data_IF_295181070447
#
_entry.id   IF_295181070447
#
_cell.length_a   1.000
_cell.length_b   1.000
_cell.length_c   1.000
_cell.angle_alpha   90.00
_cell.angle_beta   90.00
_cell.angle_gamma   90.00
#
_symmetry.space_group_name_H-M   'P 1'
#
loop_
_entity.id
_entity.type
_entity.pdbx_description
1 polymer ?
2 non-polymer ?
3 non-polymer ?
4 water ?
#
# COMPACT_ATOMS: atom_id res chain seq x y z
N UNK A 3 29.19 22.79 13.45
CA UNK A 3 27.87 22.44 12.83
C UNK A 3 26.79 22.27 13.91
N UNK A 4 25.85 23.21 13.93
CA UNK A 4 24.76 23.21 14.90
C UNK A 4 23.95 21.92 14.93
N UNK A 5 23.60 21.48 16.13
CA UNK A 5 22.80 20.28 16.32
C UNK A 5 21.33 20.62 16.11
N UNK A 6 20.61 19.71 15.48
CA UNK A 6 19.19 19.92 15.25
C UNK A 6 18.48 19.31 16.44
N UNK A 7 17.24 19.73 16.72
CA UNK A 7 16.56 19.13 17.88
C UNK A 7 16.57 17.60 17.76
N UNK A 8 16.79 16.92 18.87
CA UNK A 8 16.85 15.46 18.91
C UNK A 8 15.90 14.93 19.98
N UNK A 9 15.08 13.95 19.61
CA UNK A 9 14.11 13.38 20.55
C UNK A 9 14.80 12.51 21.59
N UNK A 10 14.16 12.36 22.75
CA UNK A 10 14.70 11.57 23.86
C UNK A 10 14.81 10.08 23.54
N UNK A 11 15.50 9.33 24.41
CA UNK A 11 15.66 7.91 24.20
C UNK A 11 16.69 7.64 23.11
N UNK A 12 16.60 6.48 22.49
CA UNK A 12 17.54 6.14 21.42
C UNK A 12 18.91 5.70 21.91
N UNK A 13 18.92 5.04 23.07
CA UNK A 13 20.17 4.56 23.65
C UNK A 13 20.40 3.07 23.40
N UNK A 14 19.58 2.46 22.56
CA UNK A 14 19.74 1.04 22.25
C UNK A 14 20.89 0.87 21.26
N UNK A 15 21.23 -0.36 20.90
CA UNK A 15 22.35 -0.60 19.99
C UNK A 15 22.34 0.21 18.70
N UNK A 16 21.19 0.36 18.07
CA UNK A 16 21.10 1.12 16.85
C UNK A 16 20.34 2.43 17.06
N UNK A 17 20.57 3.06 18.20
CA UNK A 17 19.93 4.33 18.50
C UNK A 17 18.44 4.19 18.73
N UNK A 18 17.65 4.84 17.88
CA UNK A 18 16.20 4.80 17.98
C UNK A 18 15.61 3.70 17.13
N UNK A 19 16.46 3.01 16.36
CA UNK A 19 15.97 1.97 15.48
C UNK A 19 15.12 0.95 16.21
N UNK A 20 15.60 0.45 17.34
CA UNK A 20 14.86 -0.55 18.10
C UNK A 20 13.45 -0.07 18.45
N UNK A 21 13.34 1.16 18.92
CA UNK A 21 12.03 1.68 19.27
C UNK A 21 11.20 1.89 18.01
N UNK A 22 11.86 2.20 16.90
CA UNK A 22 11.14 2.41 15.66
C UNK A 22 10.49 1.11 15.20
N UNK A 23 11.11 0.00 15.59
CA UNK A 23 10.58 -1.30 15.21
C UNK A 23 9.39 -1.70 16.08
N UNK A 24 9.47 -1.40 17.38
CA UNK A 24 8.38 -1.78 18.27
C UNK A 24 7.23 -0.78 18.34
N UNK A 25 7.52 0.51 18.15
CA UNK A 25 6.47 1.53 18.21
C UNK A 25 6.87 2.79 17.44
N UNK A 26 6.96 2.70 16.10
CA UNK A 26 7.34 3.84 15.25
C UNK A 26 6.45 5.08 15.39
N UNK A 27 5.14 4.86 15.55
CA UNK A 27 4.19 5.96 15.68
C UNK A 27 4.39 6.70 17.00
N UNK A 28 4.48 5.95 18.10
CA UNK A 28 4.70 6.57 19.39
C UNK A 28 6.00 7.36 19.35
N UNK A 29 7.03 6.78 18.73
CA UNK A 29 8.32 7.43 18.63
C UNK A 29 8.23 8.74 17.84
N UNK A 30 7.59 8.69 16.67
CA UNK A 30 7.45 9.87 15.83
C UNK A 30 6.60 10.96 16.50
N UNK A 31 5.62 10.54 17.29
CA UNK A 31 4.78 11.50 17.99
C UNK A 31 5.59 12.20 19.06
N UNK A 32 6.47 11.46 19.74
CA UNK A 32 7.29 12.06 20.77
C UNK A 32 8.27 13.06 20.14
N UNK A 33 8.67 12.80 18.89
CA UNK A 33 9.57 13.70 18.20
C UNK A 33 8.92 15.07 18.08
N UNK A 34 7.70 15.10 17.55
CA UNK A 34 6.97 16.35 17.39
C UNK A 34 6.65 17.02 18.72
N UNK A 35 6.18 16.25 19.70
CA UNK A 35 5.86 16.80 21.01
C UNK A 35 7.08 17.49 21.63
N UNK A 36 8.20 16.79 21.66
CA UNK A 36 9.43 17.33 22.23
C UNK A 36 10.15 18.35 21.34
N UNK A 37 10.22 18.06 20.04
CA UNK A 37 10.96 18.93 19.11
C UNK A 37 10.17 19.95 18.31
N UNK A 38 8.93 19.64 17.98
CA UNK A 38 8.14 20.56 17.19
C UNK A 38 8.17 20.16 15.72
N UNK A 39 7.90 21.11 14.83
CA UNK A 39 7.85 20.87 13.39
C UNK A 39 9.11 20.23 12.80
N UNK A 40 10.25 20.42 13.45
CA UNK A 40 11.51 19.86 12.97
C UNK A 40 12.29 19.17 14.08
N UNK A 41 12.26 17.84 14.09
CA UNK A 41 12.97 17.09 15.12
C UNK A 41 13.71 15.95 14.45
N UNK A 42 14.57 15.25 15.19
CA UNK A 42 15.31 14.15 14.60
C UNK A 42 15.38 12.94 15.51
N UNK A 43 15.67 11.80 14.90
CA UNK A 43 15.86 10.56 15.63
C UNK A 43 16.89 9.77 14.84
N UNK A 44 17.65 8.94 15.56
CA UNK A 44 18.72 8.17 14.95
C UNK A 44 18.24 6.79 14.52
N UNK A 45 18.43 6.48 13.24
CA UNK A 45 18.03 5.19 12.70
C UNK A 45 19.32 4.46 12.34
N UNK A 46 19.91 3.80 13.33
CA UNK A 46 21.17 3.09 13.16
C UNK A 46 22.25 4.13 12.90
N UNK A 47 22.88 4.10 11.74
CA UNK A 47 23.93 5.07 11.43
C UNK A 47 23.47 6.28 10.64
N UNK A 48 22.17 6.41 10.42
CA UNK A 48 21.62 7.53 9.67
C UNK A 48 20.70 8.40 10.52
N UNK A 49 20.85 9.72 10.41
CA UNK A 49 20.00 10.63 11.15
C UNK A 49 18.75 10.90 10.33
N UNK A 50 17.58 10.85 10.97
CA UNK A 50 16.33 11.12 10.25
C UNK A 50 15.74 12.44 10.71
N UNK A 51 15.62 13.40 9.78
CA UNK A 51 15.04 14.69 10.08
C UNK A 51 13.55 14.56 9.76
N UNK A 52 12.74 14.42 10.81
CA UNK A 52 11.29 14.25 10.68
C UNK A 52 10.54 15.59 10.74
N UNK A 53 9.87 15.89 9.64
CA UNK A 53 9.11 17.13 9.50
C UNK A 53 7.63 16.89 9.73
N UNK A 54 7.02 17.76 10.54
CA UNK A 54 5.59 17.67 10.82
C UNK A 54 5.02 19.08 10.72
N UNK A 55 3.70 19.20 10.62
CA UNK A 55 3.11 20.51 10.50
C UNK A 55 2.98 20.91 9.04
N UNK A 56 2.05 21.81 8.76
CA UNK A 56 1.78 22.27 7.40
C UNK A 56 2.96 22.89 6.66
N UNK A 57 3.67 23.80 7.32
CA UNK A 57 4.80 24.47 6.70
C UNK A 57 5.94 23.55 6.28
N UNK A 58 6.41 22.72 7.22
CA UNK A 58 7.51 21.78 6.95
C UNK A 58 7.11 20.71 5.94
N UNK A 59 5.88 20.23 6.06
CA UNK A 59 5.37 19.24 5.12
C UNK A 59 5.37 19.82 3.71
N UNK A 60 4.91 21.06 3.57
CA UNK A 60 4.87 21.69 2.25
C UNK A 60 6.24 21.66 1.60
N UNK A 61 7.25 22.10 2.35
CA UNK A 61 8.62 22.10 1.85
C UNK A 61 9.00 20.70 1.43
N UNK A 62 8.56 19.72 2.22
CA UNK A 62 8.86 18.33 1.96
C UNK A 62 8.26 17.77 0.69
N UNK A 63 6.98 18.08 0.43
CA UNK A 63 6.31 17.55 -0.75
C UNK A 63 6.52 18.34 -2.02
N UNK A 64 6.87 19.61 -1.89
CA UNK A 64 7.07 20.45 -3.07
C UNK A 64 8.51 20.45 -3.54
N UNK A 65 9.41 19.89 -2.74
CA UNK A 65 10.82 19.84 -3.09
C UNK A 65 11.05 19.13 -4.41
N UNK A 66 11.98 19.66 -5.21
CA UNK A 66 12.29 19.03 -6.48
C UNK A 66 13.10 17.77 -6.25
N UNK A 67 13.19 16.94 -7.28
CA UNK A 67 13.95 15.70 -7.21
C UNK A 67 15.44 16.01 -7.03
N UNK A 68 15.85 17.19 -7.47
CA UNK A 68 17.24 17.60 -7.36
C UNK A 68 17.57 18.00 -5.92
N UNK A 69 16.54 18.17 -5.10
CA UNK A 69 16.73 18.56 -3.71
C UNK A 69 16.49 17.41 -2.73
N UNK A 70 15.30 16.82 -2.77
CA UNK A 70 14.98 15.70 -1.89
C UNK A 70 14.76 14.49 -2.80
N UNK A 71 15.68 13.53 -2.74
CA UNK A 71 15.61 12.34 -3.58
C UNK A 71 14.90 11.18 -2.90
N UNK A 72 14.00 10.55 -3.66
CA UNK A 72 13.22 9.42 -3.18
C UNK A 72 13.86 8.09 -3.60
N UNK A 73 14.77 8.18 -4.56
CA UNK A 73 15.45 7.01 -5.12
C UNK A 73 16.11 6.03 -4.15
N UNK A 74 16.83 6.54 -3.15
CA UNK A 74 17.51 5.67 -2.20
C UNK A 74 16.97 5.80 -0.77
N UNK A 75 15.75 6.32 -0.64
CA UNK A 75 15.14 6.53 0.67
C UNK A 75 14.50 5.27 1.23
N UNK A 76 14.36 4.25 0.40
CA UNK A 76 13.74 3.00 0.83
C UNK A 76 14.61 1.80 0.46
N UNK A 77 15.79 1.70 1.07
CA UNK A 77 16.67 0.57 0.77
C UNK A 77 15.99 -0.81 0.95
N UNK A 78 14.96 -0.86 1.79
CA UNK A 78 14.28 -2.13 2.04
C UNK A 78 13.51 -2.64 0.83
N UNK A 79 13.40 -1.79 -0.20
CA UNK A 79 12.68 -2.14 -1.43
C UNK A 79 13.60 -2.77 -2.47
N UNK A 80 14.90 -2.63 -2.27
CA UNK A 80 15.90 -3.14 -3.20
C UNK A 80 15.90 -4.65 -3.42
N UNK A 81 15.88 -5.43 -2.32
CA UNK A 81 15.88 -6.89 -2.46
C UNK A 81 14.58 -7.45 -3.03
N UNK A 82 13.49 -6.70 -2.86
CA UNK A 82 12.19 -7.13 -3.36
C UNK A 82 12.14 -6.93 -4.87
N UNK A 83 12.44 -5.71 -5.31
CA UNK A 83 12.45 -5.34 -6.72
C UNK A 83 13.45 -6.21 -7.49
N UNK A 84 14.66 -6.32 -6.97
CA UNK A 84 15.67 -7.13 -7.62
C UNK A 84 16.32 -6.40 -8.78
N UNK A 85 17.00 -7.14 -9.64
CA UNK A 85 17.66 -6.55 -10.79
C UNK A 85 16.65 -5.69 -11.54
N UNK A 86 17.01 -4.42 -11.76
CA UNK A 86 16.13 -3.49 -12.47
C UNK A 86 15.17 -4.15 -13.44
N UNK A 87 13.95 -3.61 -13.49
CA UNK A 87 12.90 -4.11 -14.37
C UNK A 87 13.41 -4.63 -15.72
N UNK A 88 12.67 -5.58 -16.27
CA UNK A 88 12.99 -6.22 -17.56
C UNK A 88 13.52 -5.27 -18.64
N UNK A 89 13.02 -4.04 -18.68
CA UNK A 89 13.46 -3.09 -19.70
C UNK A 89 14.48 -2.08 -19.17
N UNK A 90 15.69 -2.14 -19.72
CA UNK A 90 16.76 -1.23 -19.31
C UNK A 90 16.70 0.05 -20.15
N UNK A 91 15.93 1.02 -19.69
CA UNK A 91 15.77 2.28 -20.41
C UNK A 91 15.77 3.46 -19.43
N UNK A 92 16.94 3.80 -18.90
CA UNK A 92 17.04 4.91 -17.96
C UNK A 92 16.14 4.61 -16.77
N UNK A 93 15.92 5.59 -15.87
CA UNK A 93 15.05 5.31 -14.72
C UNK A 93 13.65 4.85 -15.11
N UNK A 94 13.40 3.54 -15.00
CA UNK A 94 12.09 2.98 -15.32
C UNK A 94 11.20 3.29 -14.13
N UNK A 95 11.83 3.88 -13.11
CA UNK A 95 11.16 4.26 -11.86
C UNK A 95 9.75 4.77 -12.09
N UNK A 96 8.77 4.06 -11.53
CA UNK A 96 7.35 4.40 -11.63
C UNK A 96 6.86 4.51 -13.07
N UNK A 97 7.79 4.74 -14.00
CA UNK A 97 7.46 4.85 -15.41
C UNK A 97 7.13 3.45 -15.92
N UNK A 98 7.98 2.49 -15.57
CA UNK A 98 7.78 1.10 -15.95
C UNK A 98 7.35 0.30 -14.73
N UNK A 99 8.10 0.43 -13.64
CA UNK A 99 7.78 -0.28 -12.40
C UNK A 99 6.31 -0.15 -12.04
N UNK A 100 5.76 1.06 -12.19
CA UNK A 100 4.35 1.32 -11.89
C UNK A 100 3.71 2.11 -13.02
N UNK A 101 4.05 1.75 -14.25
CA UNK A 101 3.51 2.41 -15.43
C UNK A 101 2.04 2.76 -15.24
N UNK A 102 1.70 4.03 -15.43
CA UNK A 102 0.32 4.47 -15.30
C UNK A 102 -0.46 3.78 -16.42
N UNK A 103 0.27 3.14 -17.31
CA UNK A 103 -0.32 2.42 -18.44
C UNK A 103 -1.31 1.41 -17.86
N UNK A 104 -0.91 0.79 -16.76
CA UNK A 104 -1.74 -0.19 -16.08
C UNK A 104 -3.02 0.47 -15.57
N UNK A 105 -2.85 1.58 -14.85
CA UNK A 105 -3.98 2.32 -14.30
C UNK A 105 -4.57 3.34 -15.28
N UNK A 106 -4.28 3.17 -16.57
CA UNK A 106 -4.77 4.08 -17.59
C UNK A 106 -6.29 4.24 -17.54
N UNK A 107 -6.75 5.45 -17.79
CA UNK A 107 -8.18 5.75 -17.76
C UNK A 107 -9.05 5.00 -18.74
N UNK A 108 -8.47 4.56 -19.86
CA UNK A 108 -9.23 3.83 -20.87
C UNK A 108 -9.61 2.45 -20.33
N UNK A 109 -8.72 1.89 -19.51
CA UNK A 109 -8.92 0.57 -18.94
C UNK A 109 -9.57 0.56 -17.55
N UNK A 110 -9.81 1.74 -17.00
CA UNK A 110 -10.39 1.84 -15.67
C UNK A 110 -11.69 1.06 -15.50
N UNK A 111 -12.63 1.27 -16.40
CA UNK A 111 -13.93 0.58 -16.35
C UNK A 111 -13.65 -0.92 -16.34
N UNK A 112 -12.71 -1.33 -17.18
CA UNK A 112 -12.35 -2.73 -17.27
C UNK A 112 -11.84 -3.25 -15.95
N UNK A 113 -10.94 -2.51 -15.32
CA UNK A 113 -10.39 -2.92 -14.03
C UNK A 113 -11.45 -3.15 -12.96
N UNK A 114 -12.43 -2.24 -12.92
CA UNK A 114 -13.51 -2.34 -11.95
C UNK A 114 -14.22 -3.67 -12.11
N UNK A 115 -14.48 -4.05 -13.36
CA UNK A 115 -15.15 -5.32 -13.66
C UNK A 115 -14.23 -6.48 -13.27
N UNK A 116 -12.94 -6.32 -13.49
CA UNK A 116 -11.99 -7.37 -13.13
C UNK A 116 -12.05 -7.53 -11.61
N UNK A 117 -11.99 -6.41 -10.91
CA UNK A 117 -12.00 -6.43 -9.46
C UNK A 117 -13.29 -7.06 -8.92
N UNK A 118 -14.43 -6.75 -9.55
CA UNK A 118 -15.69 -7.34 -9.14
C UNK A 118 -15.59 -8.86 -9.22
N UNK A 119 -15.11 -9.35 -10.36
CA UNK A 119 -14.97 -10.77 -10.59
C UNK A 119 -14.06 -11.46 -9.57
N UNK A 120 -12.97 -10.80 -9.19
CA UNK A 120 -12.03 -11.37 -8.22
C UNK A 120 -12.67 -11.51 -6.84
N UNK A 121 -13.49 -10.53 -6.45
CA UNK A 121 -14.15 -10.57 -5.16
C UNK A 121 -15.15 -11.75 -5.15
N UNK A 122 -15.92 -11.88 -6.22
CA UNK A 122 -16.90 -12.95 -6.29
C UNK A 122 -16.26 -14.34 -6.27
N UNK A 123 -15.10 -14.49 -6.90
CA UNK A 123 -14.42 -15.78 -6.91
C UNK A 123 -13.92 -16.08 -5.51
N UNK A 124 -13.56 -15.03 -4.80
CA UNK A 124 -13.02 -15.12 -3.44
C UNK A 124 -14.09 -15.46 -2.39
N UNK A 125 -15.33 -15.03 -2.59
CA UNK A 125 -16.40 -15.34 -1.63
C UNK A 125 -17.30 -16.45 -2.16
N UNK A 126 -16.90 -17.02 -3.30
CA UNK A 126 -17.68 -18.08 -3.94
C UNK A 126 -18.03 -19.28 -3.06
N UNK A 127 -17.15 -19.62 -2.12
CA UNK A 127 -17.40 -20.75 -1.25
C UNK A 127 -17.76 -20.37 0.18
N UNK A 128 -18.23 -19.15 0.38
CA UNK A 128 -18.58 -18.68 1.72
C UNK A 128 -19.84 -19.29 2.31
N UNK A 129 -20.78 -19.65 1.45
CA UNK A 129 -22.01 -20.24 1.97
C UNK A 129 -22.86 -19.20 2.67
N UNK A 130 -23.76 -19.64 3.54
CA UNK A 130 -24.64 -18.72 4.26
C UNK A 130 -24.02 -18.03 5.46
N UNK A 131 -23.01 -18.65 6.05
CA UNK A 131 -22.37 -18.09 7.24
C UNK A 131 -21.00 -18.68 7.47
N UNK A 132 -20.19 -17.99 8.28
CA UNK A 132 -18.85 -18.45 8.58
C UNK A 132 -17.98 -17.34 9.12
N UNK A 133 -16.67 -17.55 9.11
CA UNK A 133 -15.73 -16.55 9.59
C UNK A 133 -14.55 -16.43 8.66
N UNK A 134 -13.84 -15.32 8.76
CA UNK A 134 -12.64 -15.08 7.95
C UNK A 134 -11.65 -14.26 8.76
N UNK A 135 -10.41 -14.25 8.32
CA UNK A 135 -9.40 -13.43 8.94
C UNK A 135 -9.11 -12.40 7.88
N UNK A 136 -9.32 -11.13 8.22
CA UNK A 136 -9.10 -10.03 7.29
C UNK A 136 -7.76 -10.00 6.56
N UNK A 137 -6.68 -10.33 7.25
CA UNK A 137 -5.36 -10.32 6.63
C UNK A 137 -5.27 -11.40 5.56
N UNK A 138 -5.66 -12.63 5.91
CA UNK A 138 -5.64 -13.74 4.97
C UNK A 138 -6.52 -13.46 3.75
N UNK A 139 -7.72 -12.98 4.02
CA UNK A 139 -8.68 -12.68 2.96
C UNK A 139 -8.25 -11.54 2.05
N UNK A 140 -8.05 -10.35 2.64
CA UNK A 140 -7.67 -9.21 1.82
C UNK A 140 -6.28 -9.28 1.19
N UNK A 141 -5.35 -9.95 1.86
CA UNK A 141 -4.00 -10.09 1.32
C UNK A 141 -4.03 -10.99 0.08
N UNK A 142 -4.91 -11.99 0.11
CA UNK A 142 -5.03 -12.93 -1.00
C UNK A 142 -5.82 -12.27 -2.12
N UNK A 143 -6.94 -11.65 -1.76
CA UNK A 143 -7.76 -10.96 -2.75
C UNK A 143 -6.96 -9.94 -3.55
N UNK A 144 -6.14 -9.14 -2.86
CA UNK A 144 -5.37 -8.12 -3.54
C UNK A 144 -4.22 -8.66 -4.40
N UNK A 145 -3.87 -9.92 -4.20
CA UNK A 145 -2.84 -10.54 -5.00
C UNK A 145 -3.50 -10.85 -6.35
N UNK A 146 -4.79 -11.18 -6.28
CA UNK A 146 -5.55 -11.51 -7.47
C UNK A 146 -5.95 -10.27 -8.25
N UNK A 147 -6.42 -9.24 -7.54
CA UNK A 147 -6.80 -8.01 -8.21
C UNK A 147 -5.57 -7.39 -8.87
N UNK A 148 -4.49 -7.24 -8.12
CA UNK A 148 -3.28 -6.63 -8.66
C UNK A 148 -2.68 -7.41 -9.83
N UNK A 149 -2.68 -8.74 -9.76
CA UNK A 149 -2.11 -9.53 -10.85
C UNK A 149 -2.99 -9.52 -12.09
N UNK A 150 -4.30 -9.64 -11.87
CA UNK A 150 -5.25 -9.66 -12.97
C UNK A 150 -5.32 -8.30 -13.66
N UNK A 151 -5.24 -7.22 -12.89
CA UNK A 151 -5.29 -5.87 -13.47
C UNK A 151 -3.96 -5.40 -14.04
N UNK A 152 -2.88 -5.60 -13.28
CA UNK A 152 -1.55 -5.17 -13.70
C UNK A 152 -0.75 -6.11 -14.58
N UNK A 153 -1.22 -7.35 -14.72
CA UNK A 153 -0.48 -8.29 -15.56
C UNK A 153 -1.38 -8.99 -16.57
N UNK A 154 -2.49 -9.53 -16.10
CA UNK A 154 -3.41 -10.22 -17.01
C UNK A 154 -4.23 -11.25 -16.29
N UNK A 155 -5.50 -11.37 -16.67
CA UNK A 155 -6.42 -12.34 -16.05
C UNK A 155 -5.89 -13.74 -16.27
N UNK A 156 -5.32 -13.96 -17.45
CA UNK A 156 -4.78 -15.27 -17.82
C UNK A 156 -3.72 -15.66 -16.80
N UNK A 157 -2.82 -14.74 -16.49
CA UNK A 157 -1.77 -15.02 -15.52
C UNK A 157 -2.35 -15.23 -14.13
N UNK A 158 -3.26 -14.34 -13.71
CA UNK A 158 -3.87 -14.46 -12.38
C UNK A 158 -4.56 -15.79 -12.22
N UNK A 159 -5.25 -16.22 -13.27
CA UNK A 159 -5.98 -17.50 -13.27
C UNK A 159 -5.09 -18.70 -12.98
N UNK A 160 -3.79 -18.53 -13.11
CA UNK A 160 -2.86 -19.62 -12.86
C UNK A 160 -2.20 -19.49 -11.49
N UNK A 161 -2.71 -18.55 -10.70
CA UNK A 161 -2.17 -18.33 -9.37
C UNK A 161 -3.17 -18.87 -8.36
N UNK A 162 -2.69 -19.13 -7.15
CA UNK A 162 -3.55 -19.61 -6.09
C UNK A 162 -3.05 -19.03 -4.77
N UNK A 163 -3.43 -19.64 -3.66
CA UNK A 163 -2.99 -19.13 -2.37
C UNK A 163 -1.50 -19.15 -2.11
N UNK A 164 -0.77 -20.04 -2.77
CA UNK A 164 0.67 -20.14 -2.56
C UNK A 164 1.41 -18.86 -2.93
N UNK A 165 0.95 -18.20 -3.99
CA UNK A 165 1.59 -16.97 -4.43
C UNK A 165 1.46 -15.90 -3.36
N UNK A 166 0.29 -15.82 -2.73
CA UNK A 166 0.03 -14.84 -1.70
C UNK A 166 0.91 -15.09 -0.48
N UNK A 167 0.95 -16.34 -0.03
CA UNK A 167 1.77 -16.73 1.11
C UNK A 167 3.20 -16.26 0.94
N UNK A 168 3.82 -16.63 -0.18
CA UNK A 168 5.20 -16.24 -0.46
C UNK A 168 5.37 -14.73 -0.61
N UNK A 169 4.45 -14.09 -1.31
CA UNK A 169 4.53 -12.64 -1.51
C UNK A 169 4.50 -11.95 -0.15
N UNK A 170 3.70 -12.49 0.77
CA UNK A 170 3.59 -11.95 2.12
C UNK A 170 4.96 -12.01 2.80
N UNK A 171 5.63 -13.16 2.68
CA UNK A 171 6.95 -13.37 3.26
C UNK A 171 7.92 -12.37 2.68
N UNK A 172 7.73 -12.04 1.40
CA UNK A 172 8.56 -11.06 0.71
C UNK A 172 8.38 -9.73 1.47
N UNK A 173 7.12 -9.30 1.55
CA UNK A 173 6.78 -8.06 2.23
C UNK A 173 7.28 -7.98 3.67
N UNK A 174 7.36 -9.12 4.35
CA UNK A 174 7.82 -9.15 5.73
C UNK A 174 9.35 -9.10 5.89
N UNK A 175 10.06 -9.05 4.78
CA UNK A 175 11.51 -8.96 4.84
C UNK A 175 11.91 -7.50 4.70
N UNK A 176 11.16 -6.63 5.39
CA UNK A 176 11.41 -5.20 5.33
C UNK A 176 11.64 -4.58 6.71
N UNK A 177 12.29 -5.33 7.60
CA UNK A 177 12.59 -4.85 8.94
C UNK A 177 13.46 -3.60 8.80
N UNK A 178 13.30 -2.62 9.70
CA UNK A 178 14.05 -1.36 9.68
C UNK A 178 15.58 -1.53 9.59
N UNK A 179 16.08 -2.71 9.96
CA UNK A 179 17.52 -2.94 9.87
C UNK A 179 18.01 -2.76 8.43
N UNK A 180 17.05 -2.73 7.50
CA UNK A 180 17.37 -2.55 6.08
C UNK A 180 18.10 -1.23 5.87
N UNK A 181 18.00 -0.34 6.85
CA UNK A 181 18.69 0.94 6.74
C UNK A 181 20.15 0.78 7.14
N UNK A 182 20.47 -0.37 7.73
CA UNK A 182 21.85 -0.68 8.08
C UNK A 182 22.30 -1.31 6.75
N UNK A 183 21.71 -2.45 6.43
CA UNK A 183 22.00 -3.16 5.18
C UNK A 183 20.84 -4.11 4.89
N UNK A 184 20.19 -3.95 3.72
CA UNK A 184 19.07 -4.82 3.34
C UNK A 184 19.46 -6.26 3.09
N UNK A 185 20.75 -6.57 3.21
CA UNK A 185 21.23 -7.92 2.98
C UNK A 185 21.93 -8.57 4.19
N UNK A 186 21.69 -8.02 5.38
CA UNK A 186 22.29 -8.56 6.60
C UNK A 186 21.80 -10.00 6.81
N UNK A 187 22.53 -10.79 7.61
CA UNK A 187 22.17 -12.19 7.90
C UNK A 187 20.99 -12.35 8.85
N UNK A 188 19.95 -11.54 8.67
CA UNK A 188 18.75 -11.61 9.50
C UNK A 188 17.87 -12.80 9.09
N UNK A 189 17.10 -13.32 10.02
CA UNK A 189 16.22 -14.46 9.74
C UNK A 189 15.14 -14.03 8.74
N UNK A 190 14.57 -12.85 8.94
CA UNK A 190 13.53 -12.35 8.05
C UNK A 190 14.05 -12.02 6.65
N UNK A 191 15.32 -11.64 6.56
CA UNK A 191 15.92 -11.33 5.27
C UNK A 191 16.22 -12.62 4.52
N UNK A 192 16.45 -13.69 5.26
CA UNK A 192 16.72 -15.00 4.68
C UNK A 192 15.39 -15.55 4.18
N UNK A 193 14.35 -15.43 5.02
CA UNK A 193 13.03 -15.90 4.65
C UNK A 193 12.45 -15.09 3.50
N UNK A 194 12.97 -13.88 3.33
CA UNK A 194 12.54 -13.01 2.24
C UNK A 194 13.15 -13.56 0.94
N UNK A 195 14.47 -13.77 0.95
CA UNK A 195 15.16 -14.27 -0.23
C UNK A 195 14.64 -15.65 -0.63
N UNK A 196 14.30 -16.47 0.36
CA UNK A 196 13.77 -17.80 0.11
C UNK A 196 12.37 -17.66 -0.49
N UNK A 197 11.63 -16.66 -0.05
CA UNK A 197 10.27 -16.43 -0.56
C UNK A 197 10.33 -16.00 -2.03
N UNK A 198 11.22 -15.06 -2.32
CA UNK A 198 11.37 -14.56 -3.69
C UNK A 198 11.73 -15.73 -4.60
N UNK A 199 12.58 -16.60 -4.09
CA UNK A 199 13.00 -17.80 -4.83
C UNK A 199 11.80 -18.67 -5.09
N UNK A 200 10.90 -18.77 -4.12
CA UNK A 200 9.71 -19.57 -4.30
C UNK A 200 8.83 -18.95 -5.37
N UNK A 201 8.77 -17.62 -5.41
CA UNK A 201 7.96 -16.93 -6.40
C UNK A 201 8.50 -17.23 -7.80
N UNK A 202 9.81 -17.13 -7.96
CA UNK A 202 10.44 -17.39 -9.26
C UNK A 202 10.09 -18.80 -9.73
N UNK A 203 10.07 -19.75 -8.81
CA UNK A 203 9.75 -21.13 -9.16
C UNK A 203 8.31 -21.26 -9.66
N UNK A 204 7.36 -20.62 -8.96
CA UNK A 204 5.97 -20.68 -9.39
C UNK A 204 5.81 -20.13 -10.80
N UNK A 205 6.53 -19.05 -11.09
CA UNK A 205 6.45 -18.42 -12.40
C UNK A 205 7.11 -19.32 -13.44
N UNK A 206 8.26 -19.90 -13.10
CA UNK A 206 8.95 -20.79 -14.03
C UNK A 206 8.01 -21.95 -14.35
N UNK A 207 7.27 -22.42 -13.35
CA UNK A 207 6.32 -23.50 -13.58
C UNK A 207 5.26 -23.09 -14.59
N UNK A 208 4.75 -21.87 -14.45
CA UNK A 208 3.74 -21.39 -15.37
C UNK A 208 4.31 -21.23 -16.79
N UNK A 209 5.53 -20.71 -16.90
CA UNK A 209 6.14 -20.54 -18.20
C UNK A 209 6.19 -21.87 -18.93
N UNK A 210 6.65 -22.91 -18.25
CA UNK A 210 6.73 -24.24 -18.85
C UNK A 210 5.37 -24.71 -19.33
N UNK A 211 4.39 -24.69 -18.42
CA UNK A 211 3.05 -25.12 -18.78
C UNK A 211 2.58 -24.46 -20.05
N UNK A 212 2.80 -23.15 -20.17
CA UNK A 212 2.38 -22.39 -21.34
C UNK A 212 3.15 -22.70 -22.60
N UNK A 213 4.33 -23.31 -22.44
CA UNK A 213 5.14 -23.66 -23.59
C UNK A 213 4.73 -25.02 -24.12
N UNK A 214 4.23 -25.87 -23.21
CA UNK A 214 3.79 -27.21 -23.56
C UNK A 214 2.42 -27.20 -24.23
N UNK A 215 1.62 -26.19 -23.92
CA UNK A 215 0.28 -26.06 -24.49
C UNK A 215 -0.13 -24.59 -24.67
N UNK A 216 0.39 -23.95 -25.74
CA UNK A 216 0.09 -22.54 -26.03
C UNK A 216 -1.41 -22.29 -26.27
N UNK A 217 -1.81 -21.00 -26.37
CA UNK A 217 -3.21 -20.61 -26.59
C UNK A 217 -3.77 -20.98 -27.96
N UNK A 218 -5.02 -21.45 -27.96
CA UNK A 218 -5.70 -21.83 -29.19
C UNK A 218 -6.29 -20.58 -29.84
N UNK A 219 -5.79 -19.42 -29.42
CA UNK A 219 -6.24 -18.14 -29.94
C UNK A 219 -5.12 -17.11 -29.81
N UNK A 220 -4.52 -16.73 -30.93
CA UNK A 220 -3.43 -15.76 -30.95
C UNK A 220 -3.91 -14.39 -30.49
N UNK A 221 -5.08 -14.39 -29.84
CA UNK A 221 -5.69 -13.18 -29.32
C UNK A 221 -5.60 -13.15 -27.79
N UNK A 222 -5.80 -14.30 -27.16
CA UNK A 222 -5.75 -14.41 -25.71
C UNK A 222 -4.34 -14.68 -25.15
N UNK A 223 -3.37 -13.86 -25.54
CA UNK A 223 -2.02 -14.01 -25.05
C UNK A 223 -1.79 -12.81 -24.15
N UNK A 224 -1.34 -13.04 -22.91
CA UNK A 224 -1.10 -11.94 -22.00
C UNK A 224 0.35 -11.46 -22.01
N UNK A 225 0.70 -10.66 -21.01
CA UNK A 225 2.04 -10.12 -20.90
C UNK A 225 3.10 -11.22 -20.81
N UNK A 226 2.81 -12.27 -20.03
CA UNK A 226 3.78 -13.36 -19.87
C UNK A 226 4.07 -14.04 -21.20
N UNK A 227 3.03 -14.33 -21.97
CA UNK A 227 3.15 -14.97 -23.27
C UNK A 227 4.12 -14.19 -24.13
N UNK A 228 4.02 -12.87 -24.04
CA UNK A 228 4.87 -11.95 -24.80
C UNK A 228 6.33 -12.05 -24.39
N UNK A 229 6.60 -11.94 -23.10
CA UNK A 229 7.97 -11.99 -22.59
C UNK A 229 8.62 -13.36 -22.81
N UNK A 230 7.80 -14.40 -22.83
CA UNK A 230 8.30 -15.75 -23.04
C UNK A 230 8.81 -15.92 -24.49
N UNK A 231 8.14 -15.26 -25.42
CA UNK A 231 8.50 -15.34 -26.83
C UNK A 231 9.65 -14.45 -27.25
N UNK A 232 9.99 -13.46 -26.45
CA UNK A 232 11.10 -12.56 -26.80
C UNK A 232 12.40 -13.34 -26.93
N UNK A 233 13.00 -13.26 -28.11
CA UNK A 233 14.24 -13.99 -28.36
C UNK A 233 15.48 -13.09 -28.35
N UNK A 234 16.58 -13.64 -27.87
CA UNK A 234 17.83 -12.92 -27.83
C UNK A 234 18.41 -12.89 -29.25
N UNK A 235 19.69 -12.57 -29.34
CA UNK A 235 20.37 -12.47 -30.63
C UNK A 235 20.53 -13.78 -31.39
N UNK A 236 20.77 -14.87 -30.67
CA UNK A 236 20.97 -16.16 -31.33
C UNK A 236 19.74 -17.08 -31.31
N UNK A 237 18.58 -16.55 -30.97
CA UNK A 237 17.37 -17.35 -30.93
C UNK A 237 16.98 -17.80 -29.54
N UNK A 238 17.88 -17.60 -28.58
CA UNK A 238 17.67 -17.98 -27.19
C UNK A 238 16.69 -17.08 -26.46
N UNK A 239 15.83 -17.65 -25.60
CA UNK A 239 14.88 -16.83 -24.86
C UNK A 239 15.65 -15.70 -24.20
N UNK A 240 15.16 -14.47 -24.34
CA UNK A 240 15.87 -13.34 -23.77
C UNK A 240 15.70 -13.17 -22.26
N UNK A 241 14.54 -13.55 -21.73
CA UNK A 241 14.30 -13.38 -20.30
C UNK A 241 14.13 -14.66 -19.49
N UNK A 242 14.81 -14.71 -18.37
CA UNK A 242 14.76 -15.85 -17.46
C UNK A 242 13.52 -15.73 -16.57
N UNK A 243 13.27 -16.76 -15.78
CA UNK A 243 12.13 -16.75 -14.88
C UNK A 243 12.38 -15.73 -13.77
N UNK A 244 13.63 -15.56 -13.37
CA UNK A 244 13.95 -14.61 -12.31
C UNK A 244 13.72 -13.18 -12.77
N UNK A 245 14.14 -12.88 -14.00
CA UNK A 245 13.98 -11.55 -14.57
C UNK A 245 12.51 -11.20 -14.69
N UNK A 246 11.74 -12.11 -15.28
CA UNK A 246 10.30 -11.88 -15.45
C UNK A 246 9.59 -11.76 -14.10
N UNK A 247 9.90 -12.66 -13.18
CA UNK A 247 9.28 -12.64 -11.85
C UNK A 247 9.60 -11.33 -11.12
N UNK A 248 10.86 -10.90 -11.17
CA UNK A 248 11.25 -9.66 -10.52
C UNK A 248 10.45 -8.47 -11.01
N UNK A 249 10.15 -8.45 -12.30
CA UNK A 249 9.36 -7.36 -12.86
C UNK A 249 7.91 -7.48 -12.39
N UNK A 250 7.36 -8.69 -12.42
CA UNK A 250 5.99 -8.89 -11.97
C UNK A 250 5.81 -8.52 -10.50
N UNK A 251 6.79 -8.88 -9.67
CA UNK A 251 6.75 -8.56 -8.25
C UNK A 251 6.77 -7.05 -8.07
N UNK A 252 7.63 -6.38 -8.83
CA UNK A 252 7.77 -4.94 -8.76
C UNK A 252 6.47 -4.22 -9.08
N UNK A 253 5.82 -4.64 -10.16
CA UNK A 253 4.55 -4.03 -10.59
C UNK A 253 3.41 -4.25 -9.59
N UNK A 254 3.29 -5.48 -9.10
CA UNK A 254 2.22 -5.81 -8.17
C UNK A 254 2.34 -5.14 -6.80
N UNK A 255 3.56 -4.86 -6.36
CA UNK A 255 3.75 -4.26 -5.04
C UNK A 255 2.86 -3.05 -4.84
N UNK A 256 2.88 -2.13 -5.81
CA UNK A 256 2.08 -0.92 -5.74
C UNK A 256 0.58 -1.21 -5.55
N UNK A 257 0.11 -2.31 -6.12
CA UNK A 257 -1.30 -2.63 -5.97
C UNK A 257 -1.59 -3.67 -4.91
N UNK A 258 -0.71 -3.84 -3.94
CA UNK A 258 -0.97 -4.86 -2.93
C UNK A 258 -1.14 -4.48 -1.47
N UNK A 259 -0.05 -4.41 -0.70
CA UNK A 259 -0.19 -4.13 0.73
C UNK A 259 -0.90 -2.83 1.15
N UNK A 260 -0.86 -1.79 0.32
CA UNK A 260 -1.53 -0.55 0.70
C UNK A 260 -3.04 -0.73 0.54
N UNK A 261 -3.46 -1.42 -0.52
CA UNK A 261 -4.87 -1.68 -0.77
C UNK A 261 -5.38 -2.73 0.20
N UNK A 262 -4.54 -3.74 0.43
CA UNK A 262 -4.85 -4.84 1.33
C UNK A 262 -5.23 -4.34 2.72
N UNK A 263 -4.29 -3.66 3.37
CA UNK A 263 -4.58 -3.13 4.69
C UNK A 263 -5.72 -2.11 4.67
N UNK A 264 -5.77 -1.29 3.62
CA UNK A 264 -6.84 -0.29 3.56
C UNK A 264 -8.21 -0.91 3.44
N UNK A 265 -8.29 -2.08 2.80
CA UNK A 265 -9.57 -2.76 2.67
C UNK A 265 -9.94 -3.34 4.04
N UNK A 266 -8.96 -3.90 4.73
CA UNK A 266 -9.20 -4.49 6.04
C UNK A 266 -9.74 -3.45 7.02
N UNK A 267 -9.04 -2.31 7.11
CA UNK A 267 -9.43 -1.24 8.02
C UNK A 267 -10.76 -0.60 7.68
N UNK A 268 -11.06 -0.48 6.38
CA UNK A 268 -12.33 0.11 5.99
C UNK A 268 -13.47 -0.69 6.60
N UNK A 269 -13.41 -2.01 6.46
CA UNK A 269 -14.45 -2.89 7.00
C UNK A 269 -14.44 -2.78 8.52
N UNK A 270 -13.25 -2.80 9.11
CA UNK A 270 -13.11 -2.71 10.56
C UNK A 270 -13.78 -1.46 11.13
N UNK A 271 -13.57 -0.32 10.49
CA UNK A 271 -14.17 0.92 10.94
C UNK A 271 -15.68 0.91 10.73
N UNK A 272 -16.14 0.20 9.69
CA UNK A 272 -17.57 0.11 9.43
C UNK A 272 -18.24 -0.70 10.51
N UNK A 273 -17.59 -1.77 10.94
CA UNK A 273 -18.16 -2.60 11.98
C UNK A 273 -18.12 -1.87 13.32
N UNK A 274 -17.06 -1.10 13.55
CA UNK A 274 -16.89 -0.32 14.77
C UNK A 274 -17.90 0.81 14.87
N UNK A 275 -18.47 1.19 13.74
CA UNK A 275 -19.42 2.29 13.72
C UNK A 275 -20.63 1.91 12.89
N UNK A 276 -21.49 1.07 13.48
CA UNK A 276 -22.68 0.55 12.82
C UNK A 276 -23.57 1.59 12.14
N UNK A 277 -23.51 2.83 12.61
CA UNK A 277 -24.33 3.90 12.01
C UNK A 277 -23.79 4.25 10.64
N UNK A 278 -22.47 4.38 10.54
CA UNK A 278 -21.84 4.69 9.26
C UNK A 278 -22.07 3.50 8.33
N UNK A 279 -21.98 2.31 8.89
CA UNK A 279 -22.17 1.07 8.16
C UNK A 279 -23.58 1.03 7.57
N UNK A 280 -24.56 1.45 8.37
CA UNK A 280 -25.95 1.47 7.93
C UNK A 280 -26.18 2.47 6.81
N UNK A 281 -25.51 3.62 6.89
CA UNK A 281 -25.63 4.65 5.85
C UNK A 281 -25.05 4.14 4.53
N UNK A 282 -23.93 3.43 4.61
CA UNK A 282 -23.29 2.88 3.42
C UNK A 282 -24.18 1.84 2.75
N UNK A 283 -24.76 0.92 3.53
CA UNK A 283 -25.65 -0.12 3.01
C UNK A 283 -26.80 0.52 2.23
N UNK A 284 -27.54 1.40 2.90
CA UNK A 284 -28.66 2.11 2.29
C UNK A 284 -28.27 2.78 0.96
N UNK A 285 -27.17 3.51 0.98
CA UNK A 285 -26.65 4.21 -0.19
C UNK A 285 -26.36 3.25 -1.35
N UNK A 286 -25.72 2.12 -1.04
CA UNK A 286 -25.39 1.13 -2.06
C UNK A 286 -26.66 0.48 -2.63
N UNK A 287 -27.57 0.07 -1.76
CA UNK A 287 -28.80 -0.56 -2.24
C UNK A 287 -29.55 0.39 -3.18
N UNK A 288 -29.72 1.63 -2.73
CA UNK A 288 -30.40 2.64 -3.53
C UNK A 288 -29.63 2.97 -4.81
N UNK A 289 -28.31 3.06 -4.70
CA UNK A 289 -27.47 3.38 -5.85
C UNK A 289 -27.49 2.29 -6.92
N UNK A 290 -27.37 1.04 -6.50
CA UNK A 290 -27.38 -0.06 -7.47
C UNK A 290 -28.79 -0.41 -7.92
N UNK A 291 -29.74 0.38 -7.46
CA UNK A 291 -31.13 0.18 -7.83
C UNK A 291 -31.37 0.67 -9.24
N UNK A 292 -30.36 1.29 -9.85
CA UNK A 292 -30.54 1.76 -11.23
C UNK A 292 -30.27 0.63 -12.22
N UNK A 293 -29.70 -0.47 -11.71
CA UNK A 293 -29.43 -1.62 -12.58
C UNK A 293 -28.07 -1.62 -13.25
N UNK A 294 -27.31 -0.56 -13.08
CA UNK A 294 -25.99 -0.48 -13.68
C UNK A 294 -25.01 -1.35 -12.90
N UNK A 295 -23.96 -1.77 -13.59
CA UNK A 295 -22.95 -2.65 -13.01
C UNK A 295 -22.00 -1.99 -12.01
N UNK A 296 -21.19 -2.82 -11.37
CA UNK A 296 -20.20 -2.34 -10.43
C UNK A 296 -19.15 -1.55 -11.23
N UNK A 297 -18.84 -2.00 -12.45
CA UNK A 297 -17.86 -1.30 -13.28
C UNK A 297 -18.35 0.11 -13.59
N UNK A 298 -19.66 0.30 -13.55
CA UNK A 298 -20.25 1.60 -13.79
C UNK A 298 -20.14 2.47 -12.53
N UNK A 299 -20.66 1.97 -11.41
CA UNK A 299 -20.66 2.70 -10.16
C UNK A 299 -19.35 2.89 -9.42
N UNK A 300 -18.41 1.97 -9.61
CA UNK A 300 -17.13 2.11 -8.92
C UNK A 300 -16.41 3.36 -9.43
N UNK A 301 -16.66 3.73 -10.67
CA UNK A 301 -16.03 4.89 -11.29
C UNK A 301 -16.81 6.17 -11.03
N UNK A 302 -17.87 6.07 -10.22
CA UNK A 302 -18.69 7.22 -9.92
C UNK A 302 -18.89 7.44 -8.43
N UNK A 303 -19.60 8.50 -8.09
CA UNK A 303 -19.85 8.85 -6.70
C UNK A 303 -20.60 7.81 -5.85
N UNK A 304 -20.06 7.59 -4.66
CA UNK A 304 -20.64 6.70 -3.65
C UNK A 304 -20.15 7.43 -2.38
N UNK A 305 -20.57 8.70 -2.22
CA UNK A 305 -20.24 9.62 -1.12
C UNK A 305 -20.02 9.08 0.30
N UNK A 306 -21.03 8.43 0.86
CA UNK A 306 -20.90 7.89 2.21
C UNK A 306 -19.74 6.93 2.34
N UNK A 307 -19.64 6.00 1.41
CA UNK A 307 -18.57 5.01 1.42
C UNK A 307 -17.23 5.72 1.23
N UNK A 308 -17.22 6.73 0.38
CA UNK A 308 -15.98 7.47 0.14
C UNK A 308 -15.50 8.23 1.35
N UNK A 309 -16.43 8.80 2.13
CA UNK A 309 -16.02 9.54 3.33
C UNK A 309 -15.56 8.56 4.41
N UNK A 310 -16.15 7.36 4.43
CA UNK A 310 -15.74 6.34 5.39
C UNK A 310 -14.32 5.90 4.99
N UNK A 311 -14.06 5.86 3.68
CA UNK A 311 -12.73 5.48 3.17
C UNK A 311 -11.71 6.54 3.52
N UNK A 312 -12.03 7.81 3.24
CA UNK A 312 -11.11 8.89 3.55
C UNK A 312 -10.76 8.93 5.03
N UNK A 313 -11.75 8.66 5.88
CA UNK A 313 -11.55 8.68 7.32
C UNK A 313 -10.75 7.45 7.76
N UNK A 314 -10.94 6.33 7.07
CA UNK A 314 -10.18 5.12 7.38
C UNK A 314 -8.71 5.41 7.06
N UNK A 315 -8.49 6.06 5.91
CA UNK A 315 -7.15 6.41 5.47
C UNK A 315 -6.47 7.46 6.35
N UNK A 316 -7.23 8.32 7.01
CA UNK A 316 -6.60 9.32 7.88
C UNK A 316 -6.04 8.66 9.14
N UNK A 317 -6.86 7.80 9.75
CA UNK A 317 -6.52 7.10 10.97
C UNK A 317 -5.58 5.93 10.77
N UNK A 318 -5.64 5.30 9.60
CA UNK A 318 -4.83 4.13 9.32
C UNK A 318 -4.07 4.21 8.01
N UNK A 319 -3.24 5.24 7.82
CA UNK A 319 -2.52 5.30 6.55
C UNK A 319 -1.55 4.11 6.48
N UNK A 320 -1.56 3.35 5.37
CA UNK A 320 -0.73 2.17 5.08
C UNK A 320 0.76 2.46 5.22
N UNK A 321 1.18 3.61 4.69
CA UNK A 321 2.55 4.08 4.77
C UNK A 321 2.56 5.15 5.86
N UNK A 322 3.09 4.79 7.03
CA UNK A 322 3.14 5.71 8.18
C UNK A 322 4.31 6.69 8.11
N UNK A 323 5.25 6.41 7.22
CA UNK A 323 6.39 7.30 7.05
C UNK A 323 6.81 7.38 5.59
N UNK A 324 7.19 8.58 5.16
CA UNK A 324 7.63 8.82 3.78
C UNK A 324 9.05 9.34 3.88
N UNK A 325 9.94 8.86 3.01
CA UNK A 325 11.35 9.24 3.08
C UNK A 325 11.97 9.83 1.81
N UNK A 326 13.01 10.63 2.03
CA UNK A 326 13.78 11.27 0.96
C UNK A 326 15.22 11.36 1.44
N UNK A 327 16.13 11.61 0.50
CA UNK A 327 17.54 11.77 0.83
C UNK A 327 17.82 13.20 0.42
N UNK A 328 18.33 14.02 1.34
CA UNK A 328 18.63 15.41 1.01
C UNK A 328 19.84 15.46 0.08
N UNK A 329 19.68 16.11 -1.08
CA UNK A 329 20.77 16.23 -2.04
C UNK A 329 21.44 17.60 -1.99
N UNK A 330 21.18 18.34 -0.92
CA UNK A 330 21.77 19.65 -0.75
C UNK A 330 21.39 20.18 0.62
N UNK A 331 21.77 21.41 0.92
CA UNK A 331 21.44 22.01 2.21
C UNK A 331 20.24 22.95 2.09
N UNK A 332 19.31 22.84 3.02
CA UNK A 332 18.13 23.68 2.99
C UNK A 332 17.77 24.15 4.40
N UNK A 333 17.06 25.28 4.48
CA UNK A 333 16.65 25.81 5.76
C UNK A 333 15.15 25.66 5.87
N UNK A 334 14.70 25.11 7.00
CA UNK A 334 13.29 24.90 7.27
C UNK A 334 13.01 25.35 8.70
N UNK A 335 12.30 26.47 8.82
CA UNK A 335 11.95 27.00 10.13
C UNK A 335 13.16 27.25 11.03
N UNK A 336 14.26 27.71 10.43
CA UNK A 336 15.45 28.00 11.20
C UNK A 336 16.32 26.79 11.50
N UNK A 337 15.98 25.63 10.93
CA UNK A 337 16.76 24.42 11.15
C UNK A 337 17.42 23.99 9.83
N UNK A 338 18.71 23.68 9.91
CA UNK A 338 19.47 23.30 8.72
C UNK A 338 19.47 21.80 8.40
N UNK A 339 19.14 21.49 7.15
CA UNK A 339 19.13 20.12 6.64
C UNK A 339 20.40 20.02 5.79
N UNK A 340 21.13 18.92 5.93
CA UNK A 340 22.37 18.76 5.17
C UNK A 340 22.34 17.62 4.15
N UNK A 341 23.21 17.73 3.13
CA UNK A 341 23.30 16.71 2.09
C UNK A 341 23.54 15.37 2.78
N UNK A 342 22.86 14.33 2.31
CA UNK A 342 23.01 13.02 2.91
C UNK A 342 21.99 12.72 3.99
N UNK A 343 21.47 13.76 4.63
CA UNK A 343 20.46 13.60 5.68
C UNK A 343 19.23 12.89 5.13
N UNK A 344 18.60 12.09 5.97
CA UNK A 344 17.37 11.43 5.59
C UNK A 344 16.29 12.43 6.04
N UNK A 345 15.30 12.64 5.19
CA UNK A 345 14.23 13.58 5.52
C UNK A 345 12.91 12.84 5.43
N UNK A 346 12.09 13.00 6.45
CA UNK A 346 10.82 12.29 6.49
C UNK A 346 9.61 13.11 6.91
N UNK A 347 8.46 12.63 6.42
CA UNK A 347 7.17 13.22 6.74
C UNK A 347 6.37 12.01 7.21
N UNK A 348 5.41 12.22 8.10
CA UNK A 348 4.65 11.09 8.59
C UNK A 348 3.15 11.23 8.49
N UNK A 349 2.52 10.45 7.57
CA UNK A 349 1.06 10.53 7.43
C UNK A 349 0.38 10.11 8.74
N UNK A 350 0.97 9.11 9.39
CA UNK A 350 0.43 8.60 10.65
C UNK A 350 0.28 9.73 11.67
N UNK A 351 1.33 10.51 11.82
CA UNK A 351 1.35 11.60 12.77
C UNK A 351 0.61 12.84 12.27
N UNK A 352 0.88 13.25 11.03
CA UNK A 352 0.24 14.44 10.47
C UNK A 352 -1.28 14.33 10.38
N UNK A 353 -1.76 13.15 9.96
CA UNK A 353 -3.19 12.91 9.82
C UNK A 353 -3.95 13.12 11.12
N UNK A 354 -3.22 13.28 12.23
CA UNK A 354 -3.89 13.46 13.51
C UNK A 354 -3.50 14.73 14.27
N UNK A 355 -2.98 15.72 13.56
CA UNK A 355 -2.62 16.97 14.23
C UNK A 355 -3.91 17.60 14.75
N UNK A 356 -4.04 17.69 16.09
CA UNK A 356 -5.21 18.25 16.78
C UNK A 356 -5.74 19.56 16.23
N UNK A 357 -4.85 20.49 15.88
CA UNK A 357 -5.26 21.77 15.36
C UNK A 357 -5.83 21.69 13.95
N UNK A 358 -5.44 20.67 13.20
CA UNK A 358 -5.95 20.53 11.84
C UNK A 358 -7.15 19.61 11.75
N UNK A 359 -7.25 18.64 12.65
CA UNK A 359 -8.38 17.72 12.60
C UNK A 359 -9.08 17.57 13.94
N UNK A 360 -10.16 18.33 14.17
CA UNK A 360 -10.92 18.26 15.42
C UNK A 360 -11.16 16.81 15.83
N UNK A 361 -10.79 16.47 17.07
CA UNK A 361 -10.93 15.12 17.61
C UNK A 361 -10.26 14.16 16.62
N UNK A 362 -8.93 14.26 16.48
CA UNK A 362 -8.12 13.44 15.58
C UNK A 362 -8.15 11.92 15.76
N UNK A 363 -8.52 11.46 16.95
CA UNK A 363 -8.57 10.02 17.21
C UNK A 363 -9.97 9.43 17.08
N UNK A 364 -10.92 10.26 16.65
CA UNK A 364 -12.30 9.79 16.46
C UNK A 364 -12.58 9.53 14.98
N UNK A 365 -13.52 8.63 14.73
CA UNK A 365 -13.93 8.29 13.37
C UNK A 365 -15.07 9.23 13.04
N UNK A 366 -14.82 10.22 12.19
CA UNK A 366 -15.84 11.21 11.84
C UNK A 366 -15.87 11.46 10.33
N UNK A 367 -16.47 10.54 9.56
CA UNK A 367 -16.54 10.69 8.10
C UNK A 367 -17.14 12.02 7.64
N UNK A 368 -17.97 12.62 8.49
CA UNK A 368 -18.58 13.90 8.16
C UNK A 368 -17.54 15.00 7.86
N UNK A 369 -16.30 14.80 8.31
CA UNK A 369 -15.21 15.77 8.09
C UNK A 369 -15.07 16.14 6.63
N UNK A 370 -15.38 15.19 5.78
CA UNK A 370 -15.22 15.36 4.36
C UNK A 370 -16.48 15.77 3.60
N UNK A 371 -17.54 16.13 4.34
CA UNK A 371 -18.80 16.56 3.75
C UNK A 371 -18.83 18.06 3.45
N UNK A 372 -19.81 18.47 2.66
CA UNK A 372 -20.00 19.86 2.24
C UNK A 372 -19.35 20.92 3.13
N UNK A 373 -19.70 20.96 4.43
CA UNK A 373 -19.10 21.95 5.32
C UNK A 373 -17.58 21.88 5.39
N UNK A 374 -17.11 21.30 6.48
CA UNK A 374 -15.69 21.14 6.78
C UNK A 374 -14.71 20.71 5.68
N UNK A 375 -14.99 19.60 4.97
CA UNK A 375 -14.09 19.12 3.91
C UNK A 375 -12.62 19.21 4.37
N UNK A 376 -12.32 18.60 5.51
CA UNK A 376 -10.98 18.66 6.08
C UNK A 376 -9.82 18.09 5.27
N UNK A 377 -10.11 17.27 4.29
CA UNK A 377 -9.03 16.74 3.47
C UNK A 377 -8.54 17.83 2.51
N UNK A 378 -9.47 18.56 1.91
CA UNK A 378 -9.10 19.60 0.95
C UNK A 378 -8.56 20.90 1.54
N UNK A 379 -8.92 21.18 2.79
CA UNK A 379 -8.47 22.38 3.49
C UNK A 379 -7.09 22.18 4.14
N UNK A 380 -6.74 20.93 4.42
CA UNK A 380 -5.46 20.62 5.03
C UNK A 380 -4.68 19.87 3.99
N UNK A 381 -4.42 20.57 2.89
CA UNK A 381 -3.72 20.01 1.74
C UNK A 381 -2.29 19.55 2.01
N UNK A 382 -1.69 20.00 3.10
CA UNK A 382 -0.34 19.57 3.43
C UNK A 382 -0.28 18.67 4.65
N UNK A 383 -1.39 18.51 5.36
CA UNK A 383 -1.40 17.63 6.54
C UNK A 383 -2.30 16.39 6.43
N UNK A 384 -3.31 16.42 5.55
CA UNK A 384 -4.14 15.24 5.34
C UNK A 384 -3.35 14.57 4.23
N UNK A 385 -2.52 13.59 4.60
CA UNK A 385 -1.63 12.94 3.62
C UNK A 385 -1.58 11.41 3.53
N UNK A 386 -2.74 10.72 3.48
CA UNK A 386 -2.70 9.26 3.38
C UNK A 386 -2.06 8.87 2.05
N UNK A 387 -2.23 9.72 1.05
CA UNK A 387 -1.69 9.47 -0.30
C UNK A 387 -0.45 10.31 -0.60
N UNK A 388 0.12 10.95 0.41
CA UNK A 388 1.27 11.79 0.17
C UNK A 388 0.75 13.08 -0.41
N UNK A 389 1.62 13.88 -1.01
CA UNK A 389 1.20 15.15 -1.59
C UNK A 389 2.29 15.71 -2.50
N UNK A 390 1.95 16.76 -3.25
CA UNK A 390 2.91 17.38 -4.14
C UNK A 390 3.50 16.50 -5.22
N UNK A 391 4.79 16.73 -5.50
CA UNK A 391 5.55 16.02 -6.52
C UNK A 391 5.36 14.50 -6.58
N UNK A 392 5.44 13.83 -5.43
CA UNK A 392 5.31 12.37 -5.38
C UNK A 392 3.94 11.85 -4.94
N UNK A 393 2.92 12.69 -5.08
CA UNK A 393 1.54 12.34 -4.72
C UNK A 393 1.22 10.97 -5.34
N UNK A 394 0.52 10.10 -4.59
CA UNK A 394 0.18 8.78 -5.11
C UNK A 394 -0.56 8.87 -6.43
N UNK A 395 0.09 8.42 -7.51
CA UNK A 395 -0.55 8.47 -8.83
C UNK A 395 -1.60 7.37 -8.97
N UNK A 396 -1.61 6.43 -8.02
CA UNK A 396 -2.57 5.35 -8.06
C UNK A 396 -3.80 5.60 -7.20
N UNK A 397 -3.89 6.79 -6.61
CA UNK A 397 -5.02 7.11 -5.73
C UNK A 397 -6.38 6.77 -6.34
N UNK A 398 -6.62 7.27 -7.55
CA UNK A 398 -7.88 7.05 -8.25
C UNK A 398 -8.23 5.57 -8.39
N UNK A 399 -7.23 4.76 -8.72
CA UNK A 399 -7.45 3.32 -8.87
C UNK A 399 -7.74 2.70 -7.51
N UNK A 400 -6.93 3.07 -6.51
CA UNK A 400 -7.10 2.55 -5.16
C UNK A 400 -8.51 2.79 -4.65
N UNK A 401 -9.03 3.98 -4.90
CA UNK A 401 -10.37 4.36 -4.46
C UNK A 401 -11.43 3.60 -5.24
N UNK A 402 -11.19 3.43 -6.54
CA UNK A 402 -12.12 2.72 -7.38
C UNK A 402 -12.16 1.28 -6.88
N UNK A 403 -11.00 0.73 -6.53
CA UNK A 403 -10.93 -0.65 -6.05
C UNK A 403 -11.74 -0.85 -4.78
N UNK A 404 -11.67 0.12 -3.87
CA UNK A 404 -12.42 0.06 -2.60
C UNK A 404 -13.91 0.10 -2.92
N UNK A 405 -14.32 1.02 -3.78
CA UNK A 405 -15.73 1.10 -4.14
C UNK A 405 -16.19 -0.22 -4.73
N UNK A 406 -15.39 -0.78 -5.64
CA UNK A 406 -15.74 -2.04 -6.28
C UNK A 406 -15.87 -3.22 -5.29
N UNK A 407 -14.85 -3.41 -4.47
CA UNK A 407 -14.85 -4.51 -3.50
C UNK A 407 -16.01 -4.41 -2.52
N UNK A 408 -16.21 -3.25 -1.93
CA UNK A 408 -17.30 -3.14 -0.98
C UNK A 408 -18.70 -3.13 -1.59
N UNK A 409 -18.81 -2.78 -2.88
CA UNK A 409 -20.10 -2.79 -3.57
C UNK A 409 -20.57 -4.24 -3.67
N UNK A 410 -19.62 -5.16 -3.74
CA UNK A 410 -19.93 -6.58 -3.81
C UNK A 410 -20.12 -7.16 -2.41
N UNK A 411 -19.13 -6.98 -1.54
CA UNK A 411 -19.20 -7.50 -0.18
C UNK A 411 -20.38 -7.01 0.68
N UNK A 412 -20.58 -5.70 0.77
CA UNK A 412 -21.65 -5.21 1.62
C UNK A 412 -23.07 -5.49 1.13
N UNK A 413 -23.21 -5.83 -0.15
CA UNK A 413 -24.54 -6.13 -0.67
C UNK A 413 -24.89 -7.62 -0.63
N UNK A 414 -23.87 -8.46 -0.47
CA UNK A 414 -24.08 -9.91 -0.42
C UNK A 414 -24.05 -10.43 1.02
N UNK A 415 -23.15 -9.89 1.84
CA UNK A 415 -23.02 -10.34 3.22
C UNK A 415 -23.03 -9.21 4.23
N UNK A 416 -23.27 -9.58 5.49
CA UNK A 416 -23.27 -8.67 6.64
C UNK A 416 -22.02 -9.09 7.40
N UNK A 417 -21.38 -8.14 8.06
CA UNK A 417 -20.17 -8.47 8.83
C UNK A 417 -20.24 -8.00 10.26
N UNK A 418 -19.73 -8.83 11.16
CA UNK A 418 -19.68 -8.53 12.57
C UNK A 418 -18.29 -8.90 13.07
N UNK A 419 -17.78 -8.12 14.03
CA UNK A 419 -16.48 -8.41 14.57
C UNK A 419 -16.59 -9.67 15.43
N UNK A 420 -15.58 -10.54 15.35
CA UNK A 420 -15.58 -11.78 16.12
C UNK A 420 -14.61 -11.70 17.30
N UNK A 421 -14.10 -10.50 17.55
CA UNK A 421 -13.19 -10.28 18.66
C UNK A 421 -13.36 -8.82 19.09
N UNK A 422 -12.93 -8.48 20.33
CA UNK A 422 -13.07 -7.11 20.80
C UNK A 422 -12.65 -6.08 19.76
N UNK A 423 -13.43 -5.00 19.60
CA UNK A 423 -13.17 -3.93 18.64
C UNK A 423 -11.78 -3.33 18.74
N UNK A 424 -11.21 -3.33 19.94
CA UNK A 424 -9.89 -2.76 20.18
C UNK A 424 -8.77 -3.75 19.90
N UNK A 425 -9.13 -5.00 19.69
CA UNK A 425 -8.13 -6.02 19.42
C UNK A 425 -7.55 -5.92 18.02
N UNK A 426 -8.23 -5.22 17.11
CA UNK A 426 -7.72 -5.12 15.75
C UNK A 426 -6.63 -4.07 15.72
N UNK A 427 -5.47 -4.44 15.19
CA UNK A 427 -4.33 -3.53 15.15
C UNK A 427 -3.36 -3.87 14.02
N UNK A 428 -2.44 -2.96 13.76
CA UNK A 428 -1.44 -3.17 12.73
C UNK A 428 -0.16 -3.72 13.37
N UNK A 429 0.66 -4.35 12.54
CA UNK A 429 1.96 -4.84 12.97
C UNK A 429 2.90 -3.79 12.35
N UNK A 430 3.50 -2.97 13.20
CA UNK A 430 4.42 -1.94 12.71
C UNK A 430 5.87 -2.36 12.90
N UNK A 431 6.12 -3.66 13.04
CA UNK A 431 7.49 -4.14 13.24
C UNK A 431 8.31 -4.10 11.96
N UNK A 432 7.67 -3.90 10.81
CA UNK A 432 8.36 -3.86 9.52
C UNK A 432 8.06 -2.55 8.78
N UNK A 433 8.96 -2.15 7.89
CA UNK A 433 8.74 -0.92 7.13
C UNK A 433 7.46 -1.06 6.32
N UNK A 434 7.10 -2.30 6.03
CA UNK A 434 5.88 -2.56 5.27
C UNK A 434 4.82 -2.95 6.29
N UNK A 435 3.94 -1.99 6.60
CA UNK A 435 2.87 -2.19 7.56
C UNK A 435 1.89 -3.25 7.10
N UNK A 436 1.53 -4.13 8.03
CA UNK A 436 0.59 -5.21 7.78
C UNK A 436 -0.42 -5.22 8.92
N UNK A 437 -1.62 -5.67 8.63
CA UNK A 437 -2.64 -5.78 9.66
C UNK A 437 -2.15 -6.96 10.51
N UNK A 438 -2.31 -6.87 11.83
CA UNK A 438 -1.89 -7.94 12.70
C UNK A 438 -2.97 -9.01 12.82
N UNK A 439 -2.57 -10.22 13.19
CA UNK A 439 -3.52 -11.30 13.36
C UNK A 439 -3.54 -11.70 14.84
N UNK A 440 -4.65 -12.26 15.32
CA UNK A 440 -5.88 -12.52 14.58
C UNK A 440 -6.69 -11.26 14.24
N UNK A 441 -7.50 -11.38 13.20
CA UNK A 441 -8.36 -10.32 12.73
C UNK A 441 -9.61 -11.03 12.24
N UNK A 442 -10.27 -11.73 13.16
CA UNK A 442 -11.45 -12.51 12.81
C UNK A 442 -12.76 -11.73 12.71
N UNK A 443 -13.52 -12.06 11.67
CA UNK A 443 -14.80 -11.42 11.39
C UNK A 443 -15.84 -12.46 10.96
N UNK A 444 -17.07 -12.31 11.45
CA UNK A 444 -18.16 -13.22 11.08
C UNK A 444 -18.95 -12.61 9.93
N UNK A 445 -19.53 -13.46 9.09
CA UNK A 445 -20.36 -12.98 8.00
C UNK A 445 -21.57 -13.87 7.90
N UNK A 446 -22.64 -13.34 7.30
CA UNK A 446 -23.89 -14.05 7.09
C UNK A 446 -24.53 -13.38 5.89
N UNK A 447 -25.02 -14.18 4.94
CA UNK A 447 -25.67 -13.63 3.76
C UNK A 447 -26.77 -12.65 4.15
N UNK A 448 -26.97 -11.65 3.30
CA UNK A 448 -28.01 -10.67 3.54
C UNK A 448 -29.32 -11.24 2.99
N UNK A 449 -30.42 -10.94 3.68
CA UNK A 449 -31.74 -11.43 3.28
C UNK A 449 -32.22 -10.74 2.01
#
# INVERSE_FOLDING_TARGET
>A
MSAVALPRVSGGHDEHGHLEEFRTDPIGLMQRVRDECGDVGTFQLAGKQVVLLSGSHANEFFFRAGDDDLDQAKAYPFMTPIFGEGVVFDASPERRKEMLHNAALRGEQMKGHAATIEDQVRRMIADWGEAGEIDLLDFFAELTIYTSSACLIGKKFRDQLDGRFAKLYHELERGTDPLAYVDPYLPIESFRRRDEARNGLVALVADIMNGRIANPPTDKSDRDMLDVLIAVKAETGTPRFSADEITGMFISMMFAGHHTSSGTASWTLIELMRHRDAYAAVIDELDELYGDGRSVSFHALRQIPQLENVLKETLRLHPPLIILMRVAKGEFEVQGHRIHEGDLVAASPAISNRIPEDFPDPHDFVPARYEQPRQEDLLNRWTWIPFGAGRHRCVGAAFAIMQIKAIFSVLLREYEFEMAQPPESYRNDHSKMVVQLAQPACVRYRRRTGVHHHH
#
